data_IF_067258357857
#
_entry.id   IF_067258357857
#
_cell.length_a   1.000
_cell.length_b   1.000
_cell.length_c   1.000
_cell.angle_alpha   90.00
_cell.angle_beta   90.00
_cell.angle_gamma   90.00
#
_symmetry.space_group_name_H-M   'P 1'
#
loop_
_entity.id
_entity.type
_entity.pdbx_description
1 polymer ?
#
# COMPACT_ATOMS: atom_id res chain seq x y z
N UNK A 1 -47.19 20.91 -16.28
CA UNK A 1 -46.34 21.46 -16.05
C UNK A 1 -44.98 20.38 -16.50
N UNK A 2 -44.14 20.30 -16.96
CA UNK A 2 -43.18 19.38 -17.76
C UNK A 2 -42.11 18.62 -16.23
N UNK A 3 -42.24 17.56 -16.41
CA UNK A 3 -41.24 16.91 -15.48
C UNK A 3 -40.19 17.04 -15.65
N UNK A 4 -39.15 17.64 -14.37
CA UNK A 4 -37.53 17.91 -14.69
C UNK A 4 -37.00 16.41 -15.49
N UNK A 5 -35.67 16.83 -16.10
CA UNK A 5 -35.19 16.18 -16.54
C UNK A 5 -34.78 15.05 -15.50
N UNK A 6 -34.00 13.85 -15.56
CA UNK A 6 -33.26 12.87 -15.13
C UNK A 6 -32.19 12.96 -14.79
N UNK A 7 -31.51 13.23 -14.17
CA UNK A 7 -29.94 13.66 -13.70
C UNK A 7 -29.10 12.20 -14.28
N UNK A 8 -27.80 12.66 -15.09
CA UNK A 8 -27.07 12.21 -15.91
C UNK A 8 -26.85 11.02 -14.86
N UNK A 9 -27.00 9.61 -15.36
CA UNK A 9 -26.49 8.70 -14.84
C UNK A 9 -24.72 8.92 -14.32
N UNK A 10 -24.22 8.39 -13.20
CA UNK A 10 -22.96 8.27 -12.92
C UNK A 10 -21.98 7.11 -13.80
N UNK A 11 -21.35 8.17 -15.02
CA UNK A 11 -20.94 7.23 -15.77
C UNK A 11 -19.90 6.10 -15.57
N UNK A 12 -20.05 4.70 -15.33
CA UNK A 12 -19.22 3.66 -14.92
C UNK A 12 -17.86 3.97 -14.89
N UNK A 13 -16.97 3.67 -14.09
CA UNK A 13 -15.72 3.66 -13.94
C UNK A 13 -15.13 2.43 -14.81
N UNK A 14 -14.37 2.94 -16.12
CA UNK A 14 -14.29 2.18 -17.05
C UNK A 14 -12.80 1.50 -16.42
N UNK A 15 -13.09 -0.03 -16.20
CA UNK A 15 -12.09 -1.14 -15.86
C UNK A 15 -11.00 -0.99 -17.17
N UNK A 16 -9.96 -0.75 -16.49
CA UNK A 16 -8.35 -1.00 -17.29
C UNK A 16 -8.40 -2.27 -17.34
N UNK A 17 -8.39 -3.07 -18.70
CA UNK A 17 -7.80 -4.71 -18.77
C UNK A 17 -6.36 -4.61 -18.51
N UNK A 18 -6.78 -5.81 -18.43
CA UNK A 18 -5.17 -6.34 -17.53
C UNK A 18 -3.98 -6.28 -18.97
N UNK A 19 -4.10 -6.24 -20.43
CA UNK A 19 -3.19 -5.81 -21.77
C UNK A 19 -3.18 -4.41 -21.38
N UNK A 20 -4.11 -3.73 -20.82
CA UNK A 20 -3.21 -1.92 -20.87
C UNK A 20 -3.14 -1.91 -19.90
N UNK A 21 -2.86 -2.44 -18.41
CA UNK A 21 -1.78 -2.33 -17.38
C UNK A 21 -0.11 -3.24 -18.03
N UNK A 22 -0.12 -4.02 -18.85
CA UNK A 22 0.88 -4.93 -19.44
C UNK A 22 1.78 -3.88 -20.21
N UNK A 23 0.76 -2.71 -21.34
CA UNK A 23 1.49 -1.93 -21.72
C UNK A 23 1.74 -0.78 -21.03
N UNK A 24 1.00 0.35 -20.44
CA UNK A 24 1.58 0.91 -18.92
C UNK A 24 2.95 0.36 -18.31
N UNK A 25 3.10 -0.73 -17.86
CA UNK A 25 4.18 -1.07 -17.45
C UNK A 25 5.39 -1.19 -18.46
N UNK A 26 5.41 -2.12 -19.96
CA UNK A 26 5.78 -1.72 -20.98
C UNK A 26 6.74 -0.14 -21.03
N UNK A 27 5.95 0.11 -21.12
CA UNK A 27 6.34 1.88 -21.61
C UNK A 27 7.17 2.62 -20.41
N UNK A 28 6.47 2.22 -18.74
CA UNK A 28 7.55 2.86 -17.45
C UNK A 28 8.78 1.92 -17.85
N UNK A 29 8.91 0.88 -18.01
CA UNK A 29 10.39 0.30 -18.40
C UNK A 29 11.27 0.75 -19.35
N UNK A 30 11.09 1.58 -20.65
CA UNK A 30 11.37 1.79 -21.76
C UNK A 30 11.82 3.74 -21.07
N UNK A 31 10.75 4.47 -20.69
CA UNK A 31 11.01 5.08 -20.09
C UNK A 31 12.12 5.73 -19.17
N UNK A 32 11.98 5.01 -17.71
CA UNK A 32 13.33 5.14 -16.65
C UNK A 32 14.00 4.99 -17.14
N UNK A 33 14.82 4.79 -18.20
CA UNK A 33 16.05 4.36 -18.57
C UNK A 33 16.69 6.30 -19.43
N UNK A 34 15.92 7.03 -19.74
CA UNK A 34 15.79 8.06 -20.62
C UNK A 34 15.48 9.64 -19.74
N UNK A 35 15.46 9.07 -18.22
CA UNK A 35 14.68 10.75 -18.03
C UNK A 35 15.28 10.97 -17.18
N UNK A 36 15.93 11.83 -16.57
CA UNK A 36 16.54 12.17 -14.62
C UNK A 36 15.08 12.66 -13.93
N UNK A 37 14.86 12.56 -13.03
CA UNK A 37 13.70 12.99 -12.43
C UNK A 37 14.53 14.14 -11.08
N UNK A 38 14.21 15.31 -11.03
CA UNK A 38 14.43 15.68 -9.54
C UNK A 38 13.82 15.25 -8.55
N UNK A 39 14.94 15.16 -7.52
CA UNK A 39 14.24 15.05 -5.90
C UNK A 39 12.79 16.20 -5.62
N UNK A 40 12.96 17.07 -6.00
CA UNK A 40 11.63 18.12 -5.57
C UNK A 40 10.35 17.27 -6.21
N UNK A 41 10.92 16.92 -7.05
CA UNK A 41 9.33 16.72 -7.98
C UNK A 41 8.99 14.86 -7.74
N UNK A 42 10.18 14.51 -7.52
CA UNK A 42 9.79 12.93 -6.88
C UNK A 42 9.11 13.06 -5.20
N UNK A 43 9.39 13.89 -4.32
CA UNK A 43 8.53 14.46 -3.41
C UNK A 43 7.22 15.10 -3.20
N UNK A 44 7.08 15.54 -4.95
CA UNK A 44 5.72 16.04 -4.93
C UNK A 44 4.46 15.16 -5.39
N UNK A 45 5.42 14.12 -5.87
CA UNK A 45 4.35 13.14 -6.55
C UNK A 45 3.81 11.83 -5.01
N UNK A 46 5.03 12.01 -4.20
CA UNK A 46 4.46 11.05 -3.35
C UNK A 46 3.30 11.83 -2.05
N UNK A 47 3.73 13.30 -2.02
CA UNK A 47 2.73 14.09 -1.17
C UNK A 47 1.09 13.75 -2.29
N UNK A 48 1.34 13.92 -3.55
CA UNK A 48 0.39 13.51 -4.23
C UNK A 48 -0.18 12.30 -4.43
N UNK A 49 0.05 11.25 -3.79
CA UNK A 49 -0.21 9.76 -3.75
C UNK A 49 -0.68 9.87 -2.28
N UNK A 50 -0.30 10.01 -1.32
CA UNK A 50 -0.90 9.87 -0.01
C UNK A 50 -1.68 10.92 0.54
N UNK A 51 -2.10 12.37 -0.48
CA UNK A 51 -2.96 13.23 -0.40
C UNK A 51 -4.66 12.19 -1.13
N UNK A 52 -4.22 11.63 -1.85
CA UNK A 52 -5.37 11.29 -2.78
C UNK A 52 -5.90 9.74 -2.16
N UNK A 53 -4.58 9.06 -1.58
CA UNK A 53 -5.11 7.85 -0.74
C UNK A 53 -5.98 8.26 0.36
N UNK A 54 -5.77 9.28 1.37
CA UNK A 54 -6.66 9.72 2.39
C UNK A 54 -7.93 10.25 2.21
N UNK A 55 -8.08 10.65 0.90
CA UNK A 55 -9.26 11.14 -0.12
C UNK A 55 -10.36 9.88 -0.30
N UNK A 56 -9.54 8.48 -0.23
CA UNK A 56 -10.23 7.53 -0.97
C UNK A 56 -10.73 7.08 0.33
N UNK A 57 -12.11 7.12 0.16
CA UNK A 57 -13.17 6.29 1.40
C UNK A 57 -12.68 5.16 1.90
N UNK A 58 -12.55 4.16 2.79
CA UNK A 58 -12.44 3.09 3.13
C UNK A 58 -13.71 2.05 3.24
N UNK A 59 -13.56 0.80 2.95
CA UNK A 59 -15.12 -0.13 3.17
C UNK A 59 -15.79 0.93 4.31
N UNK A 60 -17.07 1.16 4.15
CA UNK A 60 -17.76 1.27 5.55
C UNK A 60 -18.31 1.20 6.86
N UNK A 61 -17.75 1.34 7.38
CA UNK A 61 -18.13 0.67 9.24
C UNK A 61 -18.84 -0.19 9.32
N UNK A 62 -19.14 -0.87 9.63
CA UNK A 62 -20.57 -1.93 9.91
C UNK A 62 -21.21 -1.81 11.13
N UNK A 63 -22.11 -1.18 11.48
CA UNK A 63 -22.58 -0.68 12.72
C UNK A 63 -22.51 -1.44 13.76
N UNK A 64 -21.57 -0.76 14.32
CA UNK A 64 -20.70 -0.54 15.38
C UNK A 64 -21.32 -0.89 16.82
N UNK A 65 -22.36 -2.35 16.75
CA UNK A 65 -22.95 -2.77 17.93
C UNK A 65 -22.17 -3.90 18.67
N UNK A 66 -21.29 -4.18 18.13
CA UNK A 66 -20.59 -5.63 18.90
C UNK A 66 -19.01 -5.60 18.51
N UNK A 67 -17.93 -4.75 19.10
CA UNK A 67 -16.91 -5.39 19.37
C UNK A 67 -17.03 -6.40 19.67
N UNK A 68 -17.12 -7.98 19.15
CA UNK A 68 -16.94 -9.37 20.16
C UNK A 68 -16.95 -8.87 21.79
N UNK A 69 -18.19 -9.05 22.22
CA UNK A 69 -17.71 -8.53 24.05
C UNK A 69 -16.30 -9.67 24.73
N UNK A 70 -16.39 -10.37 23.72
CA UNK A 70 -15.11 -11.86 24.38
C UNK A 70 -13.77 -11.13 24.08
N UNK A 71 -13.55 -10.47 22.92
CA UNK A 71 -12.54 -9.79 22.23
C UNK A 71 -12.46 -7.95 23.69
N UNK A 72 -12.90 -7.53 23.75
CA UNK A 72 -13.09 -6.24 24.43
C UNK A 72 -11.82 -6.38 25.65
N UNK A 73 -11.73 -7.45 26.28
CA UNK A 73 -11.34 -7.77 27.20
C UNK A 73 -9.87 -7.41 27.00
N UNK A 74 -9.31 -7.48 26.25
CA UNK A 74 -7.78 -7.40 25.37
C UNK A 74 -7.32 -6.63 24.40
N UNK A 75 -8.36 -5.18 24.93
CA UNK A 75 -8.09 -4.16 24.12
C UNK A 75 -8.71 -3.00 25.27
N UNK A 76 -7.29 -2.29 25.30
CA UNK A 76 -7.54 -0.70 26.08
C UNK A 76 -7.74 0.68 25.34
N UNK A 77 -8.03 0.71 24.40
CA UNK A 77 -8.55 1.98 23.73
C UNK A 77 -8.55 1.31 22.50
N UNK A 78 -10.37 0.67 21.84
CA UNK A 78 -10.78 0.43 21.16
C UNK A 78 -11.27 1.50 19.80
N UNK A 79 -11.08 2.67 20.23
CA UNK A 79 -10.96 3.94 19.50
C UNK A 79 -9.95 4.05 18.44
N UNK A 80 -8.98 3.55 18.75
CA UNK A 80 -7.70 3.64 18.33
C UNK A 80 -7.59 3.50 16.86
N UNK A 81 -7.77 3.95 15.91
CA UNK A 81 -7.74 3.93 14.95
C UNK A 81 -6.81 4.27 13.66
N UNK A 82 -6.24 3.54 13.13
CA UNK A 82 -5.77 4.39 11.88
C UNK A 82 -6.11 5.62 11.40
N UNK A 83 -5.36 6.67 11.32
CA UNK A 83 -5.40 7.60 10.91
C UNK A 83 -4.66 8.07 9.57
N UNK A 84 -4.96 8.87 8.07
CA UNK A 84 -3.61 9.12 6.83
C UNK A 84 -3.01 10.12 7.08
N UNK A 85 -2.11 9.56 7.19
CA UNK A 85 -0.98 10.82 7.25
C UNK A 85 -1.08 12.31 6.67
N UNK A 86 -1.29 11.87 5.43
CA UNK A 86 -1.18 13.60 4.89
C UNK A 86 -2.50 14.13 5.73
N UNK A 87 -3.38 13.54 6.29
CA UNK A 87 -4.69 14.23 6.85
C UNK A 87 -4.42 14.79 8.29
N UNK A 88 -2.87 14.78 8.53
CA UNK A 88 -2.35 14.75 9.93
C UNK A 88 -1.98 16.49 10.01
N UNK A 89 -1.67 16.89 9.64
CA UNK A 89 -1.07 18.54 9.03
C UNK A 89 -0.85 19.22 9.80
N UNK A 90 -0.79 20.21 10.35
CA UNK A 90 0.25 20.89 11.40
C UNK A 90 0.13 20.53 12.60
N UNK A 91 -1.19 19.58 13.08
CA UNK A 91 -1.25 19.08 14.01
C UNK A 91 -0.52 17.69 14.86
N UNK A 92 0.55 17.17 13.82
CA UNK A 92 0.88 15.89 13.95
C UNK A 92 2.66 16.22 13.60
N UNK A 93 3.73 16.18 14.54
CA UNK A 93 4.99 16.91 14.57
C UNK A 93 5.94 15.32 13.93
N UNK A 94 4.55 14.51 13.48
CA UNK A 94 5.56 13.53 12.73
C UNK A 94 5.77 13.70 10.92
N UNK A 95 7.09 13.88 11.09
CA UNK A 95 7.90 13.84 9.75
C UNK A 95 7.72 12.30 8.66
N UNK A 96 7.28 12.77 7.48
CA UNK A 96 7.47 11.91 6.50
C UNK A 96 8.89 11.18 7.08
N UNK A 97 8.45 9.67 7.34
CA UNK A 97 9.65 8.99 7.34
C UNK A 97 10.31 8.49 5.73
N UNK A 98 11.90 9.35 5.59
CA UNK A 98 12.42 8.65 4.74
C UNK A 98 12.99 7.46 4.73
N UNK A 99 12.97 6.69 3.93
CA UNK A 99 13.72 5.30 3.62
C UNK A 99 15.40 5.53 3.79
N UNK A 100 15.63 6.30 3.39
CA UNK A 100 17.20 7.10 3.44
C UNK A 100 17.48 7.05 4.72
N UNK A 101 16.90 7.39 5.48
CA UNK A 101 17.18 7.92 7.15
C UNK A 101 17.20 6.96 7.97
N UNK A 102 16.26 5.67 7.60
CA UNK A 102 16.34 4.55 8.14
C UNK A 102 15.55 3.09 7.30
N UNK A 103 16.28 2.93 6.62
CA UNK A 103 15.74 1.37 5.98
C UNK A 103 16.14 -0.35 6.79
N UNK A 104 15.14 -1.02 6.43
CA UNK A 104 15.31 -2.13 6.77
C UNK A 104 16.91 -3.10 7.01
N UNK A 105 17.52 -2.43 5.27
CA UNK A 105 18.52 -3.28 5.11
C UNK A 105 19.73 -3.16 5.66
N UNK A 106 19.65 -1.02 5.72
CA UNK A 106 20.66 -0.76 6.71
C UNK A 106 20.84 -0.80 8.05
N UNK A 107 19.60 -0.83 8.88
CA UNK A 107 19.53 -0.34 9.98
C UNK A 107 18.54 -1.64 10.76
N UNK A 108 17.42 -1.74 10.18
CA UNK A 108 16.22 -2.40 10.88
C UNK A 108 16.50 -4.09 11.54
N UNK A 109 17.34 -4.49 9.95
CA UNK A 109 18.06 -5.90 10.33
C UNK A 109 18.85 -6.14 11.11
N UNK A 110 20.35 -5.43 10.99
CA UNK A 110 21.27 -5.35 12.04
C UNK A 110 20.61 -5.20 13.47
N UNK A 111 19.81 -4.18 13.93
CA UNK A 111 19.04 -4.02 15.31
C UNK A 111 18.23 -5.38 15.30
N UNK A 112 17.37 -6.07 15.14
CA UNK A 112 16.52 -7.17 15.09
C UNK A 112 17.78 -8.48 15.14
N UNK A 113 18.53 -8.56 14.90
CA UNK A 113 19.38 -9.72 14.51
C UNK A 113 20.44 -9.47 15.98
N UNK A 114 20.69 -7.97 16.45
CA UNK A 114 21.60 -7.44 17.71
C UNK A 114 21.08 -8.49 18.64
N UNK A 115 19.44 -8.13 18.54
CA UNK A 115 18.37 -7.46 19.92
C UNK A 115 17.81 -9.34 20.49
N UNK A 116 17.68 -9.76 18.83
CA UNK A 116 17.13 -10.95 18.87
C UNK A 116 17.86 -11.67 17.73
N UNK A 117 18.58 -12.64 17.90
CA UNK A 117 19.69 -13.46 17.29
C UNK A 117 18.44 -14.43 16.49
N UNK A 118 18.69 -14.67 14.83
CA UNK A 118 18.30 -15.71 14.02
C UNK A 118 16.85 -14.81 13.44
N UNK A 119 16.26 -14.15 14.49
CA UNK A 119 14.42 -13.62 13.86
C UNK A 119 14.82 -12.85 12.75
N UNK A 120 16.28 -11.84 12.74
CA UNK A 120 16.28 -10.74 12.34
C UNK A 120 16.34 -11.35 10.68
N UNK A 121 17.17 -12.73 10.72
CA UNK A 121 16.74 -13.63 9.36
C UNK A 121 15.85 -14.12 8.80
N UNK A 122 15.22 -14.66 9.50
CA UNK A 122 13.48 -15.19 8.74
C UNK A 122 12.82 -14.17 9.09
N UNK A 123 12.59 -12.59 9.48
CA UNK A 123 12.19 -11.67 9.15
C UNK A 123 12.63 -11.11 7.32
N UNK A 124 13.78 -11.17 7.36
CA UNK A 124 14.78 -10.80 6.16
C UNK A 124 14.11 -11.68 5.08
N UNK A 125 14.24 -13.31 5.11
CA UNK A 125 14.03 -13.70 3.90
C UNK A 125 12.21 -14.02 3.77
N UNK A 126 11.60 -13.79 4.97
CA UNK A 126 10.00 -13.88 4.79
C UNK A 126 9.60 -12.23 3.89
N UNK A 127 10.59 -11.18 4.35
CA UNK A 127 10.02 -9.99 3.05
C UNK A 127 10.67 -9.69 1.95
N UNK A 128 11.64 -10.80 1.75
CA UNK A 128 11.97 -10.44 0.44
C UNK A 128 11.59 -11.59 -0.19
N UNK A 129 10.99 -12.90 0.27
CA UNK A 129 9.86 -13.77 -0.63
C UNK A 129 8.93 -13.12 -0.72
N UNK A 130 8.29 -12.71 -0.08
CA UNK A 130 6.94 -11.69 -0.54
C UNK A 130 7.00 -10.78 -1.38
N UNK A 131 8.41 -9.96 -1.10
CA UNK A 131 8.62 -8.59 -2.23
C UNK A 131 8.95 -9.34 -3.76
N UNK A 132 9.72 -10.28 -3.61
CA UNK A 132 10.01 -10.89 -4.67
C UNK A 132 9.25 -11.83 -5.83
N UNK A 133 8.44 -12.30 -4.76
CA UNK A 133 7.60 -13.81 -5.88
C UNK A 133 7.16 -13.28 -6.58
N UNK A 134 7.29 -14.06 -7.78
CA UNK A 134 6.65 -13.81 -9.09
C UNK A 134 7.03 -15.33 -9.77
N UNK A 135 5.32 -15.52 -10.75
CA UNK A 135 5.34 -16.53 -11.38
C UNK A 135 5.56 -16.04 -12.97
N UNK A 136 6.15 -14.89 -13.44
CA UNK A 136 5.89 -14.20 -14.52
C UNK A 136 4.47 -14.56 -15.11
N UNK A 137 3.67 -14.08 -14.85
CA UNK A 137 1.99 -14.39 -15.31
C UNK A 137 1.48 -12.85 -14.67
N UNK A 138 0.51 -12.65 -15.48
CA UNK A 138 -0.40 -11.91 -15.21
C UNK A 138 -1.68 -12.27 -15.62
N UNK A 139 -2.83 -12.33 -15.12
CA UNK A 139 -4.19 -13.05 -15.24
C UNK A 139 -4.30 -14.28 -16.10
N UNK A 140 -4.50 -14.27 -17.33
CA UNK A 140 -4.22 -15.26 -18.39
C UNK A 140 -2.81 -15.41 -19.02
N UNK A 141 -2.00 -14.30 -18.85
CA UNK A 141 -0.60 -14.08 -19.36
C UNK A 141 0.26 -14.57 -18.92
N UNK A 142 1.66 -15.01 -19.83
CA UNK A 142 2.85 -15.86 -18.80
C UNK A 142 4.02 -14.90 -19.67
N UNK A 143 4.85 -15.00 -19.17
CA UNK A 143 6.21 -14.37 -19.45
C UNK A 143 5.92 -12.78 -19.38
N UNK A 144 5.58 -12.70 -18.24
CA UNK A 144 5.52 -11.10 -17.99
C UNK A 144 6.11 -10.67 -16.59
N UNK A 145 7.13 -9.92 -16.78
CA UNK A 145 8.07 -8.79 -15.76
C UNK A 145 6.47 -8.19 -14.88
N UNK A 146 6.21 -8.47 -13.61
CA UNK A 146 5.62 -7.59 -12.56
C UNK A 146 6.35 -7.54 -11.77
N UNK A 147 7.34 -7.13 -12.06
CA UNK A 147 8.28 -5.91 -10.72
C UNK A 147 7.79 -4.71 -10.67
N UNK A 148 7.40 -4.01 -11.63
CA UNK A 148 7.07 -3.11 -11.44
C UNK A 148 5.16 -2.59 -10.41
N UNK A 149 4.90 -3.59 -10.88
CA UNK A 149 3.22 -3.31 -10.22
C UNK A 149 3.18 -4.01 -9.18
N UNK A 150 4.19 -5.14 -8.73
CA UNK A 150 4.28 -5.45 -7.39
C UNK A 150 5.26 -4.21 -6.23
N UNK A 151 6.04 -3.61 -6.76
CA UNK A 151 6.87 -2.66 -6.20
C UNK A 151 5.86 -1.18 -5.85
N UNK A 152 5.23 -0.82 -6.89
CA UNK A 152 3.80 0.15 -6.70
C UNK A 152 2.98 -0.37 -5.79
N UNK A 153 2.62 -1.43 -5.66
CA UNK A 153 1.59 -1.82 -4.53
C UNK A 153 2.03 -2.05 -3.05
N UNK A 154 3.75 -2.11 -2.91
CA UNK A 154 4.42 -2.25 -1.90
C UNK A 154 4.51 -0.85 -1.52
N UNK A 155 5.26 0.09 -2.40
CA UNK A 155 4.93 1.72 -2.17
C UNK A 155 4.23 2.28 -1.83
N UNK A 156 3.02 1.64 -2.54
CA UNK A 156 1.44 2.48 -2.09
C UNK A 156 1.24 1.90 -0.75
N UNK A 157 1.23 0.57 -0.24
CA UNK A 157 1.17 0.40 1.13
C UNK A 157 2.29 1.29 2.02
N UNK A 158 3.50 1.59 2.16
CA UNK A 158 4.20 1.83 2.81
C UNK A 158 4.02 3.71 2.79
N UNK A 159 3.27 4.09 1.85
CA UNK A 159 2.92 5.64 1.42
C UNK A 159 1.79 5.76 2.64
N UNK A 160 1.02 4.78 2.87
CA UNK A 160 0.01 4.93 3.90
C UNK A 160 0.28 5.46 5.31
N UNK A 161 1.67 4.45 5.09
CA UNK A 161 2.29 5.37 6.70
C UNK A 161 2.92 5.89 7.24
N UNK A 162 3.33 6.81 5.80
CA UNK A 162 3.80 7.61 5.63
C UNK A 162 5.48 7.40 5.39
N UNK A 163 5.88 6.51 4.98
CA UNK A 163 7.13 6.38 4.22
C UNK A 163 7.31 6.28 2.92
N UNK A 164 8.15 7.01 2.59
CA UNK A 164 9.16 7.51 1.37
C UNK A 164 10.16 6.95 0.83
N UNK A 165 9.90 6.16 -0.24
CA UNK A 165 11.06 5.84 -1.25
C UNK A 165 11.90 7.52 -2.09
N UNK A 166 12.85 7.64 -1.48
CA UNK A 166 13.26 8.99 -2.34
C UNK A 166 13.87 9.01 -3.67
N UNK A 167 13.99 7.87 -4.09
CA UNK A 167 14.41 7.18 -5.68
C UNK A 167 12.96 6.62 -6.67
N UNK A 168 11.87 6.87 -5.73
CA UNK A 168 11.11 5.81 -6.24
C UNK A 168 10.06 7.16 -7.14
N UNK A 169 9.23 6.95 -8.57
CA UNK A 169 8.49 7.46 -8.96
C UNK A 169 7.23 7.36 -8.37
N UNK A 170 6.35 8.03 -7.65
CA UNK A 170 4.96 7.76 -7.04
C UNK A 170 4.08 7.94 -8.17
N UNK A 171 4.33 8.73 -9.57
CA UNK A 171 3.46 8.65 -10.36
C UNK A 171 2.71 7.13 -11.15
N UNK A 172 4.00 6.16 -10.53
CA UNK A 172 3.91 4.63 -11.61
C UNK A 172 2.84 4.30 -10.24
N UNK A 173 2.04 4.81 -8.72
CA UNK A 173 1.12 4.22 -8.31
C UNK A 173 -0.33 4.15 -9.28
N UNK A 174 -0.11 5.73 -9.39
CA UNK A 174 -1.45 6.26 -10.32
C UNK A 174 -1.85 5.60 -12.12
N UNK A 175 -0.29 4.97 -12.37
CA UNK A 175 -0.44 4.41 -13.51
C UNK A 175 -0.53 3.39 -13.57
N UNK A 176 -0.25 2.04 -12.75
CA UNK A 176 -0.44 1.01 -12.59
C UNK A 176 -1.72 0.42 -11.61
N UNK A 177 -2.06 1.32 -10.71
CA UNK A 177 -2.72 0.55 -9.21
C UNK A 177 -3.95 1.57 -10.04
N UNK A 178 -5.54 0.71 -10.33
CA UNK A 178 -6.69 1.30 -10.30
C UNK A 178 -7.31 1.94 -8.71
N UNK A 179 -8.39 2.60 -8.90
CA UNK A 179 -9.11 3.34 -7.71
C UNK A 179 -9.47 2.18 -7.25
N UNK A 180 -10.10 1.33 -7.77
CA UNK A 180 -11.27 0.14 -6.90
C UNK A 180 -9.85 -1.27 -6.20
N UNK A 181 -8.44 -1.40 -7.05
CA UNK A 181 -7.32 -2.10 -6.06
C UNK A 181 -7.27 -1.13 -5.02
N UNK A 182 -6.65 0.32 -5.03
CA UNK A 182 -6.19 1.50 -4.21
C UNK A 182 -7.02 1.22 -2.83
N UNK A 183 -8.71 1.25 -3.00
CA UNK A 183 -9.51 1.05 -2.35
C UNK A 183 -9.84 0.16 -1.48
N UNK A 184 -9.34 -1.11 -2.08
CA UNK A 184 -8.93 -2.32 -1.47
C UNK A 184 -8.20 -2.00 -0.59
N UNK A 185 -6.84 -2.33 -1.16
CA UNK A 185 -5.42 -2.74 -0.68
C UNK A 185 -5.61 -1.21 0.78
N UNK A 186 -6.61 -0.03 0.72
CA UNK A 186 -6.25 0.84 2.14
C UNK A 186 -7.22 -0.11 3.36
N UNK A 187 -8.10 -0.66 2.45
CA UNK A 187 -9.44 -1.33 2.99
C UNK A 187 -8.62 -2.02 4.12
N UNK A 188 -8.04 -3.38 3.29
CA UNK A 188 -7.27 -4.45 4.23
C UNK A 188 -5.90 -3.73 4.57
N UNK A 189 -5.74 -2.96 4.67
CA UNK A 189 -4.28 -2.32 5.49
C UNK A 189 -5.30 -1.84 6.60
N UNK A 190 -5.77 -0.86 6.39
CA UNK A 190 -5.95 0.08 7.62
C UNK A 190 -7.31 -0.32 8.24
N UNK A 191 -8.14 -1.17 7.97
CA UNK A 191 -9.15 -1.15 8.32
C UNK A 191 -10.40 -2.68 8.14
N UNK A 192 -9.35 -4.31 8.15
CA UNK A 192 -8.89 -5.35 7.55
C UNK A 192 -10.60 -5.69 8.04
N UNK A 193 -11.33 -5.04 9.05
CA UNK A 193 -12.58 -5.69 9.98
C UNK A 193 -14.12 -4.96 8.72
N UNK A 194 -14.00 -4.19 8.04
CA UNK A 194 -14.75 -3.23 6.65
C UNK A 194 -14.52 -4.26 6.11
N UNK A 195 -13.55 -5.26 5.41
CA UNK A 195 -13.53 -5.79 4.26
C UNK A 195 -14.46 -6.84 4.08
N UNK A 196 -15.17 -7.01 3.01
CA UNK A 196 -16.42 -7.88 1.90
C UNK A 196 -15.64 -8.68 1.04
N UNK A 197 -16.71 -9.52 1.09
CA UNK A 197 -16.50 -10.25 -0.12
C UNK A 197 -16.95 -9.58 -1.77
N UNK A 198 -17.79 -8.56 -1.27
CA UNK A 198 -17.95 -7.74 -3.04
C UNK A 198 -17.21 -6.94 -2.91
N UNK A 199 -16.05 -6.29 -2.16
CA UNK A 199 -14.82 -5.62 -2.78
C UNK A 199 -13.74 -6.67 -2.90
N UNK A 200 -13.70 -7.52 -2.81
CA UNK A 200 -13.08 -8.55 -3.33
C UNK A 200 -13.34 -9.14 -4.77
N UNK A 201 -14.74 -9.19 -5.27
CA UNK A 201 -15.22 -9.58 -6.68
C UNK A 201 -14.92 -8.49 -7.51
N UNK A 202 -14.72 -7.34 -6.81
CA UNK A 202 -14.73 -5.97 -7.44
C UNK A 202 -13.45 -5.89 -8.04
N UNK A 203 -12.47 -5.72 -7.53
CA UNK A 203 -11.23 -5.71 -7.78
C UNK A 203 -10.35 -6.57 -9.01
N UNK A 204 -9.55 -6.54 -9.43
CA UNK A 204 -8.25 -7.54 -10.40
C UNK A 204 -9.09 -8.57 -11.07
N UNK A 205 -10.35 -8.40 -12.09
CA UNK A 205 -11.69 -9.10 -12.28
C UNK A 205 -10.95 -9.94 -13.04
N UNK A 206 -9.72 -9.49 -14.24
CA UNK A 206 -8.96 -10.43 -15.01
C UNK A 206 -8.31 -11.26 -14.53
N UNK A 207 -7.63 -11.30 -12.96
CA UNK A 207 -7.03 -11.70 -12.32
C UNK A 207 -7.54 -12.97 -11.93
N UNK A 208 -6.18 -13.70 -11.63
CA UNK A 208 -6.43 -15.21 -11.15
C UNK A 208 -6.75 -15.15 -9.42
N UNK A 209 -7.75 -15.76 -8.64
CA UNK A 209 -7.95 -16.06 -7.59
C UNK A 209 -6.23 -16.03 -6.59
N UNK A 210 -5.51 -16.69 -7.05
CA UNK A 210 -4.49 -16.69 -6.51
C UNK A 210 -3.28 -15.39 -6.78
N UNK A 211 -3.27 -14.65 -7.61
CA UNK A 211 -2.81 -13.21 -7.50
C UNK A 211 -3.47 -12.43 -6.99
N UNK A 212 -4.72 -12.59 -6.29
CA UNK A 212 -5.60 -11.83 -5.27
C UNK A 212 -5.03 -12.40 -3.96
N UNK A 213 -4.92 -13.63 -3.74
CA UNK A 213 -4.00 -13.78 -2.85
C UNK A 213 -2.84 -13.67 -2.55
N UNK A 214 -2.01 -13.36 -3.48
CA UNK A 214 -0.77 -12.89 -3.60
C UNK A 214 -0.33 -11.27 -2.95
N UNK A 215 -1.62 -10.34 -3.83
CA UNK A 215 -1.82 -8.93 -3.38
C UNK A 215 -1.48 -8.76 -1.83
N UNK A 216 -2.62 -10.37 -1.14
CA UNK A 216 -2.64 -10.36 0.25
C UNK A 216 -1.21 -10.31 1.20
N UNK A 217 -0.29 -11.78 0.50
CA UNK A 217 0.80 -11.29 0.97
C UNK A 217 1.64 -9.98 0.99
N UNK A 218 1.58 -9.42 -0.11
CA UNK A 218 2.36 -7.96 0.24
C UNK A 218 1.78 -6.93 0.72
N UNK A 219 0.54 -7.24 1.19
CA UNK A 219 -0.20 -6.08 2.14
C UNK A 219 0.34 -6.41 3.79
N UNK A 220 0.19 -7.88 3.53
CA UNK A 220 0.83 -8.32 4.97
C UNK A 220 2.16 -7.71 5.30
N UNK A 221 2.82 -8.09 4.58
CA UNK A 221 4.30 -8.13 5.05
C UNK A 221 5.50 -6.56 4.78
N UNK A 222 4.36 -5.69 3.44
CA UNK A 222 4.44 -4.42 3.79
C UNK A 222 4.02 -3.17 4.96
N UNK A 223 2.77 -4.00 5.14
CA UNK A 223 2.31 -3.11 6.45
C UNK A 223 3.58 -3.69 7.77
N UNK A 224 3.40 -4.90 8.06
CA UNK A 224 4.54 -5.19 8.97
C UNK A 224 5.84 -4.99 9.00
N UNK A 225 7.14 -4.54 8.09
CA UNK A 225 7.86 -3.56 7.66
C UNK A 225 7.85 -2.63 7.62
N UNK A 226 6.40 -1.83 8.16
CA UNK A 226 6.47 -0.33 8.08
C UNK A 226 6.32 -0.35 9.42
N UNK A 227 5.62 -0.78 10.01
CA UNK A 227 4.96 -0.68 11.48
C UNK A 227 6.35 -1.08 12.25
N UNK A 228 6.91 -2.19 12.28
CA UNK A 228 8.51 -2.53 12.67
C UNK A 228 9.69 -1.38 12.10
N UNK A 229 9.67 -0.93 11.05
CA UNK A 229 10.39 0.45 11.00
C UNK A 229 10.28 1.09 11.85
N UNK A 230 9.04 1.51 12.64
CA UNK A 230 9.15 2.57 13.27
C UNK A 230 9.36 2.33 14.35
N UNK A 231 8.74 1.30 15.04
CA UNK A 231 9.31 0.90 16.49
C UNK A 231 10.77 0.43 16.78
N UNK A 232 11.78 -0.11 15.88
CA UNK A 232 13.01 -0.35 15.43
C UNK A 232 13.27 1.27 15.76
N UNK A 233 13.20 2.08 15.03
CA UNK A 233 13.71 3.72 14.84
C UNK A 233 14.12 3.94 16.02
N UNK A 234 12.82 4.19 16.96
CA UNK A 234 12.28 4.09 18.25
C UNK A 234 13.38 3.90 19.25
N UNK A 235 13.79 2.33 19.22
CA UNK A 235 14.53 1.70 19.70
C UNK A 235 15.61 2.56 19.49
N UNK A 236 16.15 2.26 18.46
CA UNK A 236 17.89 3.02 18.00
C UNK A 236 17.97 4.39 18.32
N UNK A 237 17.04 5.47 18.54
CA UNK A 237 17.24 6.34 19.24
C UNK A 237 17.14 6.41 20.68
N UNK A 238 16.79 5.36 21.46
CA UNK A 238 15.89 5.28 22.81
C UNK A 238 18.03 5.15 23.27
N UNK A 239 18.77 3.90 22.30
CA UNK A 239 20.52 3.05 22.79
C UNK A 239 21.23 4.42 22.29
N UNK A 240 20.98 5.02 21.39
CA UNK A 240 22.26 6.55 21.38
C UNK A 240 21.39 7.91 21.99
#
# INVERSE_FOLDING_TARGET
MPSPPSSPSIVGEQEVGVEALMERMKRLSEKSESYQITQEELSKRFETVETQSAELAAAPQRSSSVLDSDIGHFIEDPTFIYQDFAKRGQLSDIPTFRVQDYSWDDHGYSLVNRLYNDVGNLLDDKFKTAYNLTYYTMGTHSKVDTSRFRRAIWNYIQCMFGIRHDDYDYNEVNQLLERSLKTFIKSAVCYPERVTKRDYDRVMREFKHSEKVHVNLMILEARMQAELLYALRAVMRYMT
#
